data_IF_062225680949
#
_entry.id   IF_062225680949
#
_cell.length_a   1.000
_cell.length_b   1.000
_cell.length_c   1.000
_cell.angle_alpha   90.00
_cell.angle_beta   90.00
_cell.angle_gamma   90.00
#
_symmetry.space_group_name_H-M   'P 1'
#
loop_
_entity.id
_entity.type
_entity.pdbx_description
1 polymer ?
#
# COMPACT_ATOMS: atom_id res chain seq x y z
N UNK A 1 -16.87 29.95 23.48
CA UNK A 1 -16.98 28.82 24.16
C UNK A 1 -15.74 28.28 24.06
N UNK A 2 -14.51 28.25 24.21
CA UNK A 2 -13.31 27.83 24.23
C UNK A 2 -12.22 28.36 24.98
N UNK A 3 -12.21 28.02 25.81
CA UNK A 3 -11.30 28.58 26.97
C UNK A 3 -11.39 28.60 28.08
N UNK A 4 -10.82 27.13 28.76
CA UNK A 4 -11.27 26.20 29.98
C UNK A 4 -10.55 24.80 29.88
N UNK A 5 -9.58 24.29 28.99
CA UNK A 5 -8.71 23.03 29.15
C UNK A 5 -7.63 22.97 29.00
N UNK A 6 -6.33 24.35 29.52
CA UNK A 6 -5.26 24.57 29.84
C UNK A 6 -4.81 24.31 31.09
N UNK A 7 -5.94 23.44 31.86
CA UNK A 7 -5.39 23.41 33.34
C UNK A 7 -4.66 21.92 34.15
N UNK A 8 -3.92 21.04 32.73
CA UNK A 8 -3.55 19.89 33.50
C UNK A 8 -2.64 19.46 32.26
N UNK A 9 -1.71 19.90 32.19
CA UNK A 9 -0.66 20.16 31.34
C UNK A 9 1.08 20.42 31.98
N UNK A 10 1.67 19.19 32.80
CA UNK A 10 3.28 19.69 33.12
C UNK A 10 3.99 20.99 32.22
N UNK A 11 4.75 21.57 32.35
CA UNK A 11 5.54 22.85 32.06
C UNK A 11 6.35 22.58 31.19
N UNK A 12 6.53 20.60 30.75
CA UNK A 12 7.37 20.47 29.93
C UNK A 12 7.42 19.40 29.02
N UNK A 13 5.97 19.77 28.53
CA UNK A 13 5.61 19.11 27.26
C UNK A 13 6.02 20.25 25.95
N UNK A 14 7.22 20.61 25.62
CA UNK A 14 7.39 21.34 24.19
C UNK A 14 6.17 21.30 23.06
N UNK A 15 5.81 22.44 22.86
CA UNK A 15 4.96 22.20 21.48
C UNK A 15 5.39 21.38 20.55
N UNK A 16 4.93 20.59 19.60
CA UNK A 16 5.14 20.61 17.98
C UNK A 16 4.05 21.37 17.75
N UNK A 17 4.90 22.31 17.56
CA UNK A 17 3.96 23.26 15.70
C UNK A 17 4.76 22.88 14.89
N UNK A 18 3.97 22.91 13.60
CA UNK A 18 4.43 22.80 12.15
C UNK A 18 5.59 23.53 11.82
N UNK A 19 6.77 23.65 11.59
CA UNK A 19 7.86 24.47 11.33
C UNK A 19 8.56 23.53 10.27
N UNK A 20 9.07 24.85 9.30
CA UNK A 20 9.89 24.58 8.10
C UNK A 20 10.79 23.23 7.81
N UNK A 21 11.30 22.52 8.75
CA UNK A 21 12.88 21.41 8.85
C UNK A 21 12.54 20.57 9.14
N UNK A 22 11.98 19.63 7.99
CA UNK A 22 11.38 18.34 8.29
C UNK A 22 12.35 17.26 9.06
N UNK A 23 12.40 17.14 9.98
CA UNK A 23 13.74 16.23 10.39
C UNK A 23 13.19 15.99 11.81
N UNK A 24 12.05 15.74 12.08
CA UNK A 24 11.33 15.13 14.12
C UNK A 24 10.64 14.48 14.05
N UNK A 25 10.03 13.28 12.98
CA UNK A 25 9.28 12.43 13.56
C UNK A 25 10.04 10.97 14.04
N UNK A 26 11.03 10.95 13.49
CA UNK A 26 11.88 9.50 13.59
C UNK A 26 12.73 9.78 14.52
N UNK A 27 13.20 10.57 15.71
CA UNK A 27 14.45 10.93 16.50
C UNK A 27 14.02 10.64 18.12
N UNK A 28 12.37 10.27 18.29
CA UNK A 28 11.81 9.87 19.49
C UNK A 28 10.88 8.20 19.25
N UNK A 29 11.49 6.99 18.61
CA UNK A 29 11.07 5.80 18.76
C UNK A 29 12.38 6.08 20.43
N UNK A 30 11.67 6.48 21.74
CA UNK A 30 11.68 6.84 22.76
C UNK A 30 12.08 5.20 22.91
N UNK A 31 13.24 4.63 23.98
CA UNK A 31 13.67 3.33 24.52
C UNK A 31 12.33 3.32 25.80
N UNK A 32 11.08 3.28 25.45
CA UNK A 32 10.19 3.64 26.56
C UNK A 32 10.16 2.25 27.25
N UNK A 33 11.08 1.33 28.25
CA UNK A 33 10.79 -0.04 28.88
C UNK A 33 9.98 0.21 30.02
N UNK A 34 8.75 -0.24 29.96
CA UNK A 34 7.47 -0.17 30.73
C UNK A 34 6.21 -0.70 30.35
N UNK A 35 5.41 -1.51 30.49
CA UNK A 35 4.45 -1.98 30.07
C UNK A 35 3.14 -0.65 29.76
N UNK A 36 2.95 0.09 30.24
CA UNK A 36 2.16 1.40 30.92
C UNK A 36 2.39 2.31 29.63
N UNK A 37 3.67 2.74 29.66
CA UNK A 37 4.40 3.64 29.17
C UNK A 37 4.11 3.25 26.97
N UNK A 38 3.87 1.74 26.91
CA UNK A 38 3.78 1.54 25.30
C UNK A 38 2.14 1.54 25.14
N UNK A 39 1.20 1.29 25.72
CA UNK A 39 -0.04 1.34 25.68
C UNK A 39 0.25 3.20 25.64
N UNK A 40 0.03 4.30 25.90
CA UNK A 40 0.31 5.85 26.31
C UNK A 40 0.42 6.23 24.69
N UNK A 41 2.09 5.61 24.59
CA UNK A 41 2.79 6.03 23.85
C UNK A 41 2.28 5.55 22.12
N UNK A 42 1.22 3.99 21.72
CA UNK A 42 0.89 3.61 21.30
C UNK A 42 -1.00 4.82 20.86
N UNK A 43 -1.70 5.33 21.90
CA UNK A 43 -2.71 5.98 21.91
C UNK A 43 -2.18 7.31 21.11
N UNK A 44 -0.96 8.23 21.90
CA UNK A 44 -0.64 9.13 21.17
C UNK A 44 -0.39 8.86 19.63
N UNK A 45 0.63 8.21 19.04
CA UNK A 45 1.00 7.69 17.64
C UNK A 45 -0.25 7.76 16.97
N UNK A 46 -1.29 7.12 17.39
CA UNK A 46 -2.69 6.48 16.79
C UNK A 46 -3.33 8.31 16.77
N UNK A 47 -3.59 8.62 18.03
CA UNK A 47 -4.03 10.63 18.03
C UNK A 47 -3.30 11.02 16.65
N UNK A 48 -1.73 11.32 16.56
CA UNK A 48 -1.22 11.98 15.51
C UNK A 48 -1.44 11.43 14.29
N UNK A 49 -1.59 10.16 14.12
CA UNK A 49 -1.46 9.61 12.71
C UNK A 49 -3.23 9.73 12.34
N UNK A 50 -4.66 9.41 13.12
CA UNK A 50 -5.80 9.84 13.14
C UNK A 50 -6.11 11.74 12.43
N UNK A 51 -4.97 12.49 13.16
CA UNK A 51 -5.26 14.21 12.86
C UNK A 51 -4.40 14.26 11.99
N UNK A 52 -3.90 13.68 11.40
CA UNK A 52 -2.97 14.19 10.09
C UNK A 52 -4.03 13.30 8.96
N UNK A 53 -4.56 12.01 8.96
CA UNK A 53 -5.12 11.67 8.03
C UNK A 53 -6.79 12.43 7.55
N UNK A 54 -7.15 13.01 8.86
CA UNK A 54 -8.35 13.71 8.86
C UNK A 54 -8.11 15.14 8.07
N UNK A 55 -6.67 15.65 8.28
CA UNK A 55 -6.35 16.52 7.13
C UNK A 55 -6.24 16.45 6.24
N UNK A 56 -5.59 15.39 5.69
CA UNK A 56 -5.38 14.95 4.28
C UNK A 56 -6.77 14.79 3.67
N UNK A 57 -7.61 14.00 4.31
CA UNK A 57 -8.86 14.04 3.39
C UNK A 57 -9.94 15.13 3.58
N UNK A 58 -9.65 15.66 4.51
CA UNK A 58 -10.17 17.40 4.28
C UNK A 58 -9.31 18.29 2.91
N UNK A 59 -8.46 18.14 2.93
CA UNK A 59 -7.05 18.82 1.94
C UNK A 59 -7.98 18.31 0.24
N UNK A 60 -7.59 16.69 -0.04
CA UNK A 60 -8.26 16.35 -1.51
C UNK A 60 -10.03 15.86 -1.24
N UNK A 61 -10.31 15.90 -0.88
CA UNK A 61 -11.82 15.83 -0.27
C UNK A 61 -12.00 14.57 -0.74
N UNK A 62 -12.65 13.58 0.57
CA UNK A 62 -12.97 12.07 0.56
C UNK A 62 -13.96 11.77 -0.56
N UNK A 63 -14.47 12.44 -1.11
CA UNK A 63 -16.05 12.39 -2.09
C UNK A 63 -15.23 12.57 -3.19
N UNK A 64 -13.95 12.91 -3.42
CA UNK A 64 -13.29 13.15 -4.59
C UNK A 64 -12.63 11.62 -4.80
N UNK A 65 -11.85 11.31 -3.75
CA UNK A 65 -11.02 10.57 -3.85
C UNK A 65 -11.62 8.79 -4.37
N UNK A 66 -13.29 8.62 -2.80
CA UNK A 66 -13.82 7.71 -3.32
C UNK A 66 -14.53 7.48 -4.87
N UNK A 67 -14.66 8.80 -5.64
CA UNK A 67 -15.40 8.75 -7.03
C UNK A 67 -14.07 8.39 -7.54
N UNK A 68 -12.58 8.78 -7.46
CA UNK A 68 -11.21 7.82 -7.96
C UNK A 68 -11.28 6.68 -8.01
N UNK A 69 -11.87 6.00 -6.95
CA UNK A 69 -11.24 4.86 -6.75
C UNK A 69 -12.55 3.88 -7.34
N UNK A 70 -13.65 4.39 -7.38
CA UNK A 70 -14.85 3.79 -8.24
C UNK A 70 -14.94 3.71 -9.96
N UNK A 71 -13.90 4.82 -9.88
CA UNK A 71 -14.03 4.95 -11.51
C UNK A 71 -12.55 3.95 -12.15
N UNK A 72 -11.69 3.98 -10.81
CA UNK A 72 -10.61 3.16 -11.20
C UNK A 72 -10.83 1.47 -11.37
N UNK A 73 -11.82 1.28 -10.62
CA UNK A 73 -12.40 -0.21 -10.10
C UNK A 73 -13.42 -0.53 -11.29
N UNK A 74 -14.26 0.26 -11.78
CA UNK A 74 -15.58 0.34 -13.05
C UNK A 74 -14.38 0.32 -14.55
N UNK A 75 -13.49 1.20 -14.84
CA UNK A 75 -12.18 0.60 -15.45
C UNK A 75 -11.87 -1.10 -15.67
N UNK A 76 -10.94 -0.91 -14.67
CA UNK A 76 -10.26 -2.65 -14.39
C UNK A 76 -11.13 -3.76 -14.49
N UNK A 77 -12.60 -3.74 -14.18
CA UNK A 77 -13.48 -4.54 -14.46
C UNK A 77 -14.30 -4.54 -15.55
N UNK A 78 -13.76 -3.56 -16.27
CA UNK A 78 -14.67 -3.58 -17.60
C UNK A 78 -13.44 -4.29 -18.71
N UNK A 79 -11.82 -3.70 -18.38
CA UNK A 79 -11.21 -4.20 -19.10
C UNK A 79 -11.13 -5.72 -18.78
N UNK A 80 -11.08 -6.39 -17.65
CA UNK A 80 -10.98 -7.67 -17.20
C UNK A 80 -12.09 -8.33 -18.03
N UNK A 81 -13.55 -8.29 -17.84
CA UNK A 81 -14.73 -8.37 -18.34
C UNK A 81 -14.80 -8.43 -20.02
N UNK A 82 -14.04 -7.70 -20.94
CA UNK A 82 -13.85 -7.38 -22.20
C UNK A 82 -12.29 -8.48 -22.50
N UNK A 83 -11.41 -8.62 -21.52
CA UNK A 83 -10.37 -9.76 -21.67
C UNK A 83 -11.11 -11.16 -21.56
N UNK A 84 -11.59 -11.09 -20.58
CA UNK A 84 -12.02 -12.57 -20.35
C UNK A 84 -12.98 -12.90 -21.31
N UNK A 85 -14.09 -12.27 -22.36
CA UNK A 85 -14.79 -12.69 -23.29
C UNK A 85 -14.06 -12.70 -24.42
N UNK A 86 -12.64 -12.58 -24.53
CA UNK A 86 -12.19 -11.99 -25.71
C UNK A 86 -11.34 -13.14 -26.01
N UNK A 87 -10.42 -13.94 -24.46
CA UNK A 87 -9.22 -15.00 -24.71
C UNK A 87 -10.27 -16.09 -24.07
N UNK A 88 -11.41 -15.73 -23.31
CA UNK A 88 -12.32 -17.19 -22.55
C UNK A 88 -12.81 -18.57 -23.98
N UNK A 89 -12.10 -19.51 -23.60
CA UNK A 89 -12.29 -21.04 -24.25
C UNK A 89 -13.23 -21.74 -23.07
N UNK A 90 -14.10 -22.55 -23.53
CA UNK A 90 -14.78 -22.99 -23.24
C UNK A 90 -13.80 -24.32 -22.98
N UNK A 91 -12.95 -24.96 -23.60
CA UNK A 91 -11.80 -25.88 -23.06
C UNK A 91 -11.59 -25.78 -21.71
N UNK A 92 -11.17 -24.64 -20.91
CA UNK A 92 -10.45 -24.42 -20.15
C UNK A 92 -11.93 -24.63 -19.17
N UNK A 93 -13.14 -24.82 -19.23
CA UNK A 93 -14.46 -24.91 -17.86
C UNK A 93 -14.18 -25.95 -16.96
N UNK A 94 -14.23 -27.17 -18.35
CA UNK A 94 -13.84 -28.06 -17.59
C UNK A 94 -12.82 -29.04 -17.10
N UNK A 95 -11.48 -28.12 -17.06
CA UNK A 95 -10.41 -28.43 -16.07
C UNK A 95 -10.21 -29.03 -14.49
N UNK A 96 -11.15 -30.27 -14.22
CA UNK A 96 -10.89 -30.40 -12.92
C UNK A 96 -9.58 -30.29 -12.06
N UNK A 97 -8.99 -29.09 -11.68
CA UNK A 97 -7.90 -28.95 -11.01
C UNK A 97 -7.73 -29.87 -9.80
N UNK A 98 -6.80 -30.00 -10.15
CA UNK A 98 -6.29 -31.09 -8.73
C UNK A 98 -6.07 -30.09 -7.17
N UNK A 99 -6.86 -30.77 -6.07
CA UNK A 99 -6.69 -29.93 -5.01
C UNK A 99 -5.38 -30.50 -4.28
N UNK A 100 -4.92 -29.87 -4.53
CA UNK A 100 -3.10 -30.45 -3.93
C UNK A 100 -2.75 -28.68 -3.57
N UNK A 101 -2.72 -28.49 -1.87
CA UNK A 101 -2.41 -28.03 -0.86
C UNK A 101 -0.62 -27.18 -1.58
N UNK A 102 -0.36 -28.32 -1.82
CA UNK A 102 1.31 -27.63 -1.80
C UNK A 102 1.13 -27.16 -3.73
N UNK A 103 0.06 -27.45 -4.39
CA UNK A 103 -0.04 -26.65 -6.02
C UNK A 103 -0.65 -25.06 -5.68
N UNK A 104 -1.79 -25.34 -4.70
CA UNK A 104 -2.57 -24.25 -4.55
C UNK A 104 -0.81 -22.97 -3.63
N UNK A 105 -0.38 -23.47 -3.22
CA UNK A 105 0.81 -22.81 -2.22
C UNK A 105 1.92 -22.16 -3.46
N UNK A 106 2.27 -22.84 -4.52
CA UNK A 106 3.04 -22.63 -4.95
C UNK A 106 2.47 -21.81 -6.23
N UNK A 107 0.92 -21.82 -6.61
CA UNK A 107 0.47 -20.87 -7.24
C UNK A 107 -0.06 -19.39 -6.28
N UNK A 108 -0.38 -19.43 -5.12
CA UNK A 108 0.17 -18.52 -4.91
C UNK A 108 1.32 -17.36 -4.37
N UNK A 109 2.42 -18.28 -4.25
CA UNK A 109 3.81 -17.96 -4.06
C UNK A 109 4.09 -17.46 -5.75
N UNK A 110 3.77 -17.74 -6.78
CA UNK A 110 3.96 -17.04 -8.13
C UNK A 110 2.87 -16.20 -8.36
N UNK A 111 2.21 -16.03 -8.32
CA UNK A 111 1.07 -15.09 -8.18
C UNK A 111 1.64 -13.73 -7.18
N UNK A 112 2.10 -13.98 -5.92
CA UNK A 112 2.53 -13.14 -5.21
C UNK A 112 3.97 -12.24 -6.18
N UNK A 113 4.88 -13.08 -6.51
CA UNK A 113 6.34 -12.20 -6.93
C UNK A 113 6.21 -11.84 -8.36
N UNK A 114 5.08 -12.27 -9.12
CA UNK A 114 4.90 -11.92 -10.61
C UNK A 114 4.16 -10.05 -10.51
N UNK A 115 3.08 -9.70 -9.93
CA UNK A 115 2.63 -8.91 -10.11
C UNK A 115 3.82 -7.57 -9.25
N UNK A 116 4.06 -7.97 -8.02
CA UNK A 116 4.97 -7.06 -7.12
C UNK A 116 5.87 -6.86 -7.94
N UNK A 117 7.07 -7.65 -8.47
CA UNK A 117 8.14 -7.61 -9.49
C UNK A 117 7.75 -6.83 -10.84
N UNK A 118 6.40 -6.61 -11.59
CA UNK A 118 6.48 -5.68 -12.27
C UNK A 118 5.76 -4.45 -12.21
N UNK A 119 5.18 -4.68 -10.74
CA UNK A 119 5.01 -3.07 -9.92
C UNK A 119 5.93 -2.64 -9.63
N UNK A 120 7.15 -3.12 -8.94
CA UNK A 120 8.34 -2.56 -8.81
C UNK A 120 8.87 -2.16 -10.11
N UNK A 121 9.38 -2.08 -11.06
CA UNK A 121 9.87 -1.58 -12.36
C UNK A 121 9.38 -0.80 -12.43
N UNK A 122 7.51 -1.22 -13.10
CA UNK A 122 6.72 0.41 -13.52
C UNK A 122 6.93 0.90 -12.44
N UNK A 123 6.44 0.92 -11.09
CA UNK A 123 6.37 2.46 -10.43
C UNK A 123 7.94 2.82 -9.87
N UNK A 124 8.79 2.43 -10.17
CA UNK A 124 10.47 2.94 -10.12
C UNK A 124 10.84 3.47 -10.71
N UNK A 125 9.68 2.84 -12.62
CA UNK A 125 9.95 4.37 -13.69
C UNK A 125 9.63 5.11 -13.70
N UNK A 126 7.98 5.19 -12.98
CA UNK A 126 6.97 6.21 -13.39
C UNK A 126 7.60 7.42 -12.16
N UNK A 127 8.56 7.19 -11.17
CA UNK A 127 8.95 7.33 -10.30
C UNK A 127 10.10 8.82 -11.04
N UNK A 128 11.27 7.75 -12.06
CA UNK A 128 12.26 8.26 -12.48
C UNK A 128 11.91 9.18 -13.74
N UNK A 129 10.76 8.45 -14.27
CA UNK A 129 10.45 9.96 -15.64
C UNK A 129 9.49 10.55 -15.12
N UNK A 130 10.18 12.17 -15.36
CA UNK A 130 9.82 13.38 -14.87
C UNK A 130 8.32 13.81 -15.61
N UNK A 131 7.94 12.71 -16.50
CA UNK A 131 6.80 13.36 -17.49
C UNK A 131 5.46 12.17 -16.53
N UNK A 132 6.13 11.37 -16.93
CA UNK A 132 4.98 9.77 -15.90
C UNK A 132 4.92 10.10 -14.31
N UNK A 133 5.97 10.59 -13.84
CA UNK A 133 5.41 11.56 -12.53
C UNK A 133 4.68 12.51 -12.32
N UNK A 134 5.02 13.53 -13.18
CA UNK A 134 4.05 14.83 -12.72
C UNK A 134 2.77 14.57 -13.67
N UNK A 135 2.46 13.78 -15.03
CA UNK A 135 1.32 13.60 -15.22
C UNK A 135 0.26 12.23 -14.92
N UNK A 136 1.05 11.60 -14.18
CA UNK A 136 0.40 9.84 -13.85
C UNK A 136 0.57 9.92 -12.47
N UNK A 137 1.51 9.37 -12.27
CA UNK A 137 2.07 9.21 -10.99
C UNK A 137 2.14 10.39 -9.38
N UNK A 138 1.90 11.27 -9.55
CA UNK A 138 1.76 12.50 -9.05
C UNK A 138 0.27 12.36 -8.36
N UNK A 139 -0.55 11.73 -9.24
CA UNK A 139 -2.35 11.55 -8.10
C UNK A 139 -2.15 10.69 -7.12
N UNK A 140 -1.65 9.84 -7.10
CA UNK A 140 -1.54 9.00 -6.42
C UNK A 140 -0.81 9.42 -5.02
N UNK A 141 0.81 10.25 -5.06
CA UNK A 141 1.27 11.21 -4.19
C UNK A 141 0.81 12.38 -3.63
N UNK A 142 -0.74 12.56 -4.14
CA UNK A 142 -2.03 13.59 -3.85
C UNK A 142 -1.39 13.20 -2.18
N UNK A 143 -1.83 12.02 -1.81
CA UNK A 143 -1.88 11.34 -0.80
C UNK A 143 -0.82 11.20 0.45
N UNK A 144 -0.41 12.17 0.35
CA UNK A 144 0.81 12.12 1.57
C UNK A 144 1.29 11.90 2.50
N UNK A 145 -0.11 11.21 3.19
CA UNK A 145 -0.49 10.74 4.64
C UNK A 145 -1.36 9.52 3.82
N UNK A 146 -1.28 8.29 3.66
CA UNK A 146 -2.16 7.29 2.84
C UNK A 146 -3.35 7.33 3.97
N UNK A 147 -4.48 6.55 3.32
CA UNK A 147 -5.51 6.15 4.11
C UNK A 147 -6.27 4.84 3.80
N UNK A 148 -6.73 3.78 4.48
CA UNK A 148 -7.66 2.88 3.23
C UNK A 148 -8.17 2.61 2.12
N UNK A 149 -9.05 3.69 2.60
CA UNK A 149 -10.05 4.01 1.28
C UNK A 149 -9.46 4.45 -0.23
N UNK A 150 -8.42 5.56 0.38
CA UNK A 150 -7.54 5.96 -0.87
C UNK A 150 -6.39 4.76 -1.53
N UNK A 151 -6.30 3.56 -1.04
CA UNK A 151 -5.19 2.74 -1.83
C UNK A 151 -5.22 2.24 -2.77
N UNK A 152 -6.34 2.55 -3.68
CA UNK A 152 -6.82 2.68 -5.24
C UNK A 152 -6.87 4.27 -5.76
N UNK A 153 -6.50 5.29 -5.26
CA UNK A 153 -6.80 6.62 -5.83
C UNK A 153 -5.51 6.53 -6.30
N UNK A 154 -5.39 6.26 -7.83
CA UNK A 154 -4.28 6.67 -8.89
C UNK A 154 -5.12 6.75 -9.75
N UNK A 155 -4.09 7.57 -11.11
CA UNK A 155 -4.55 7.78 -12.05
C UNK A 155 -5.05 6.64 -13.48
N UNK A 156 -6.02 6.83 -13.88
CA UNK A 156 -6.61 5.73 -14.42
C UNK A 156 -5.48 4.72 -15.49
N UNK A 157 -4.96 5.80 -15.97
CA UNK A 157 -3.25 4.56 -17.21
C UNK A 157 -2.37 4.33 -16.33
N UNK A 158 -2.46 4.22 -14.85
CA UNK A 158 -1.90 3.80 -13.72
C UNK A 158 -2.08 2.83 -13.49
N UNK A 159 -3.14 2.55 -12.66
CA UNK A 159 -3.25 0.73 -12.45
C UNK A 159 -4.28 0.39 -13.55
N UNK A 160 -4.56 1.07 -14.61
CA UNK A 160 -4.11 -0.24 -15.74
C UNK A 160 -2.71 -0.66 -15.61
N UNK A 161 -2.07 0.12 -15.73
CA UNK A 161 -0.31 -0.22 -16.05
C UNK A 161 0.08 -1.26 -14.71
N UNK A 162 -0.20 -0.73 -13.62
CA UNK A 162 0.52 -1.37 -12.25
C UNK A 162 -0.52 -2.38 -11.98
N UNK A 163 -2.05 -2.31 -12.04
CA UNK A 163 -2.45 -3.22 -11.24
C UNK A 163 -3.08 -4.02 -12.02
N UNK A 164 -3.68 -3.81 -13.03
CA UNK A 164 -4.23 -4.39 -14.69
C UNK A 164 -3.24 -5.58 -15.23
N UNK A 165 -2.14 -5.01 -15.37
CA UNK A 165 -1.62 -6.02 -16.05
C UNK A 165 -0.53 -6.79 -15.24
N UNK A 166 0.15 -6.21 -13.81
CA UNK A 166 0.23 -7.09 -13.18
C UNK A 166 -0.59 -8.14 -12.89
N UNK A 167 -1.87 -8.01 -13.00
CA UNK A 167 -3.07 -9.19 -12.37
C UNK A 167 -3.11 -10.03 -13.44
N UNK A 168 -3.20 -9.59 -14.93
CA UNK A 168 -3.11 -10.15 -16.37
C UNK A 168 -2.21 -11.22 -16.49
N UNK A 169 -0.99 -10.60 -16.03
CA UNK A 169 0.44 -11.35 -16.16
C UNK A 169 0.19 -13.09 -14.90
N UNK A 170 -0.33 -12.34 -13.90
CA UNK A 170 -0.09 -13.20 -12.48
C UNK A 170 -0.70 -14.25 -13.10
N UNK A 171 -2.14 -14.13 -12.80
CA UNK A 171 -2.84 -15.37 -13.61
C UNK A 171 -2.56 -16.63 -14.21
N UNK A 172 -2.38 -16.22 -15.68
CA UNK A 172 -1.78 -17.63 -16.57
C UNK A 172 -0.70 -17.71 -16.31
N UNK A 173 0.18 -17.10 -15.65
CA UNK A 173 1.99 -17.28 -15.34
C UNK A 173 2.07 -18.33 -13.97
N UNK A 174 1.29 -17.99 -13.04
CA UNK A 174 1.03 -19.11 -11.90
C UNK A 174 0.02 -20.23 -11.75
N UNK A 175 -0.82 -19.95 -13.30
CA UNK A 175 -1.75 -21.67 -13.21
C UNK A 175 -2.82 -21.22 -12.38
N UNK A 176 -3.49 -20.37 -11.90
CA UNK A 176 -4.25 -20.34 -10.90
C UNK A 176 -5.65 -20.62 -12.29
N UNK A 177 -6.46 -21.43 -11.32
CA UNK A 177 -8.23 -21.64 -11.61
C UNK A 177 -8.40 -20.25 -11.69
N UNK A 178 -9.65 -19.84 -12.48
CA UNK A 178 -10.85 -18.77 -12.33
C UNK A 178 -11.20 -18.74 -10.61
N UNK A 179 -11.14 -19.70 -9.83
CA UNK A 179 -12.11 -20.25 -8.28
C UNK A 179 -10.64 -19.78 -7.74
N UNK A 180 -9.29 -20.07 -7.70
CA UNK A 180 -8.14 -19.94 -7.08
C UNK A 180 -7.66 -18.60 -7.28
N UNK A 181 -8.29 -17.69 -8.33
CA UNK A 181 -7.16 -16.59 -8.81
C UNK A 181 -8.13 -15.48 -7.85
N UNK A 182 -9.50 -15.62 -7.28
CA UNK A 182 -10.63 -14.79 -6.82
C UNK A 182 -10.21 -14.91 -5.55
N UNK A 183 -9.34 -15.45 -4.92
CA UNK A 183 -9.34 -15.65 -3.45
C UNK A 183 -8.19 -15.08 -3.49
N UNK A 184 -6.83 -15.25 -4.80
CA UNK A 184 -5.80 -14.57 -4.47
C UNK A 184 -6.15 -12.61 -4.45
N UNK A 185 -7.07 -12.40 -5.70
CA UNK A 185 -7.02 -11.39 -5.90
C UNK A 185 -8.00 -10.66 -4.44
N UNK A 186 -8.53 -11.48 -4.09
CA UNK A 186 -9.12 -10.83 -2.52
C UNK A 186 -7.97 -10.26 -1.87
N UNK A 187 -6.99 -11.38 -1.73
CA UNK A 187 -5.73 -11.71 -0.57
C UNK A 187 -5.13 -10.20 -1.17
N UNK A 188 -4.49 -10.23 -2.36
CA UNK A 188 -3.76 -8.96 -2.72
C UNK A 188 -4.61 -7.26 -2.73
N UNK A 189 -6.09 -7.20 -2.67
CA UNK A 189 -6.39 -6.54 -2.70
C UNK A 189 -6.65 -5.99 -1.13
N UNK A 190 -6.66 -6.69 0.10
CA UNK A 190 -6.88 -6.36 1.06
C UNK A 190 -5.36 -6.34 2.01
N UNK A 191 -4.29 -6.71 1.38
CA UNK A 191 -2.87 -6.61 1.48
C UNK A 191 -2.57 -5.20 0.96
N UNK A 192 -3.34 -4.66 -0.24
CA UNK A 192 -3.15 -3.21 -0.62
C UNK A 192 -3.68 -1.97 0.43
N UNK A 193 -4.47 -2.47 0.73
CA UNK A 193 -5.62 -1.98 1.66
C UNK A 193 -5.21 -1.77 3.59
N UNK A 194 -4.47 -2.52 3.67
CA UNK A 194 -3.92 -2.69 5.09
C UNK A 194 -2.07 -1.89 4.67
N UNK A 195 -1.74 -2.08 3.78
CA UNK A 195 -0.65 -1.40 3.82
C UNK A 195 -0.77 0.01 3.08
N UNK A 196 -2.09 0.84 2.76
CA UNK A 196 -2.38 2.01 3.03
C UNK A 196 -2.87 2.48 4.01
N UNK A 197 -3.48 1.53 5.12
CA UNK A 197 -4.05 1.97 5.89
C UNK A 197 -3.43 3.33 7.17
N UNK A 198 -2.17 2.84 7.24
CA UNK A 198 -1.43 3.85 8.31
C UNK A 198 -1.58 3.31 9.49
N UNK A 199 -1.73 2.04 9.92
CA UNK A 199 -2.01 1.54 10.95
C UNK A 199 -0.76 0.23 10.83
N UNK A 200 -0.04 0.60 12.33
CA UNK A 200 0.99 -0.99 12.63
C UNK A 200 0.08 -1.38 13.75
N UNK A 201 -0.66 -1.74 14.03
CA UNK A 201 -1.34 -2.82 14.92
C UNK A 201 -0.58 -3.87 15.46
N UNK A 202 -0.27 -4.41 16.60
CA UNK A 202 0.94 -5.04 17.20
C UNK A 202 -0.30 -6.22 16.82
N UNK A 203 0.41 -7.67 16.10
CA UNK A 203 -0.20 -8.46 15.76
C UNK A 203 -0.81 -9.25 14.04
N UNK A 204 -0.64 -7.43 13.92
CA UNK A 204 -1.19 -8.24 12.18
C UNK A 204 -0.45 -8.99 11.63
N UNK A 205 -0.80 -10.01 11.13
CA UNK A 205 -0.55 -11.11 10.57
C UNK A 205 0.08 -10.58 8.89
N UNK A 206 -0.33 -9.95 8.43
CA UNK A 206 0.66 -9.33 6.90
C UNK A 206 1.73 -9.09 7.64
N UNK A 207 1.54 -7.66 8.82
CA UNK A 207 2.92 -7.10 9.21
C UNK A 207 4.21 -8.08 9.68
N UNK A 208 3.82 -9.86 10.53
CA UNK A 208 4.50 -10.20 10.82
C UNK A 208 5.19 -11.29 9.29
N UNK A 209 4.53 -11.37 8.56
CA UNK A 209 4.84 -12.12 7.12
C UNK A 209 5.87 -11.15 6.21
N UNK A 210 5.06 -10.48 5.81
CA UNK A 210 5.46 -9.23 4.66
C UNK A 210 6.29 -7.94 5.46
N UNK A 211 7.54 -7.69 4.74
CA UNK A 211 8.53 -6.19 5.25
C UNK A 211 7.42 -5.12 4.55
N UNK A 212 7.17 -5.05 3.32
CA UNK A 212 6.10 -4.53 2.66
C UNK A 212 5.03 -4.29 3.64
N UNK A 213 4.49 -2.82 4.29
CA UNK A 213 3.76 -2.69 5.39
C UNK A 213 3.40 -1.18 5.64
N UNK A 214 2.31 -1.12 6.08
CA UNK A 214 1.97 0.63 6.49
C UNK A 214 2.98 1.76 6.73
N UNK A 215 4.06 1.33 7.23
CA UNK A 215 5.01 1.82 7.80
C UNK A 215 6.09 2.46 6.74
N UNK A 216 5.78 1.14 5.97
CA UNK A 216 6.94 1.54 4.73
C UNK A 216 6.50 1.88 3.55
N UNK A 217 4.91 1.88 3.16
CA UNK A 217 4.25 2.62 2.60
C UNK A 217 4.35 4.25 2.98
N UNK A 218 3.74 4.82 4.27
CA UNK A 218 3.83 5.98 4.39
C UNK A 218 5.32 6.63 4.49
N UNK A 219 6.29 6.11 4.78
CA UNK A 219 7.84 6.49 4.11
C UNK A 219 7.61 6.98 2.95
N UNK A 220 6.91 6.05 1.70
CA UNK A 220 6.81 6.29 0.62
C UNK A 220 5.98 7.35 0.13
N UNK A 221 5.50 7.63 0.68
CA UNK A 221 4.45 8.60 0.32
C UNK A 221 5.05 10.10 0.61
N UNK A 222 6.21 9.90 1.69
CA UNK A 222 6.50 11.28 1.74
C UNK A 222 7.41 11.74 0.77
N UNK A 223 7.50 13.13 0.93
CA UNK A 223 8.04 14.13 0.00
C UNK A 223 9.40 13.76 -0.20
N UNK A 224 10.73 13.34 0.70
CA UNK A 224 11.83 12.52 0.67
C UNK A 224 11.65 11.07 0.12
N UNK A 225 10.66 10.48 0.52
CA UNK A 225 10.40 8.64 0.37
C UNK A 225 10.75 8.66 -1.11
N UNK A 226 9.51 9.19 -1.75
CA UNK A 226 9.45 9.38 -3.27
C UNK A 226 11.02 8.21 -3.88
N UNK A 227 12.19 8.35 -3.34
CA UNK A 227 13.27 8.14 -4.23
C UNK A 227 13.74 6.61 -3.80
N UNK A 228 12.75 5.88 -2.66
CA UNK A 228 12.70 4.58 -2.33
C UNK A 228 11.61 4.00 -2.17
N UNK A 229 11.78 2.63 -1.62
CA UNK A 229 10.28 1.71 -1.56
C UNK A 229 9.56 1.39 -2.76
N UNK A 230 9.91 0.91 -3.91
CA UNK A 230 8.80 0.98 -4.61
C UNK A 230 8.02 -0.26 -4.99
N UNK A 231 8.15 -1.33 -4.17
CA UNK A 231 8.10 -2.91 -3.67
C UNK A 231 6.14 -2.29 -3.33
N UNK A 232 5.11 -2.85 -4.36
CA UNK A 232 3.59 -2.46 -3.89
C UNK A 232 2.90 -3.37 -2.64
N UNK A 233 3.30 -4.75 -2.76
CA UNK A 233 2.17 -5.38 -1.67
C UNK A 233 2.98 -6.68 -1.04
N UNK A 234 3.70 -7.51 -1.61
CA UNK A 234 5.05 -8.80 -1.16
C UNK A 234 5.92 -8.81 -1.26
N UNK A 235 6.89 -7.63 -0.39
CA UNK A 235 8.21 -7.95 0.01
C UNK A 235 8.51 -8.76 0.89
N UNK A 236 8.29 -10.08 0.75
CA UNK A 236 8.93 -11.18 1.68
C UNK A 236 10.09 -11.08 2.60
N UNK A 237 10.37 -11.74 3.89
CA UNK A 237 10.72 -11.65 5.05
C UNK A 237 12.20 -12.22 4.33
N UNK A 238 13.31 -11.64 3.08
CA UNK A 238 14.54 -11.87 2.84
C UNK A 238 15.12 -10.81 3.67
N UNK A 239 16.56 -11.34 4.07
CA UNK A 239 17.37 -10.71 4.61
C UNK A 239 17.29 -9.27 5.02
N UNK A 240 17.73 -8.68 6.23
CA UNK A 240 17.42 -7.81 6.83
C UNK A 240 18.12 -6.32 6.17
N UNK A 241 18.02 -6.01 5.29
CA UNK A 241 19.04 -5.20 4.57
C UNK A 241 18.20 -4.60 3.07
N UNK A 242 17.12 -4.62 3.18
CA UNK A 242 16.24 -4.26 1.49
C UNK A 242 16.09 -2.80 1.81
N UNK A 243 17.00 -2.06 1.19
CA UNK A 243 16.94 -0.75 0.91
C UNK A 243 16.56 -0.77 -0.77
N UNK A 244 15.80 -1.37 -1.06
CA UNK A 244 15.70 -1.45 -2.52
C UNK A 244 16.50 -2.71 -2.54
N UNK A 245 16.93 -3.33 -3.69
CA UNK A 245 17.49 -4.59 -3.59
C UNK A 245 18.51 -4.55 -4.81
N UNK A 246 19.44 -4.40 -4.41
CA UNK A 246 19.88 -2.77 -3.77
C UNK A 246 20.37 -1.71 -4.62
N UNK A 247 21.44 -1.23 -4.82
CA UNK A 247 23.04 -1.85 -5.42
C UNK A 247 23.21 -3.53 -5.58
N UNK A 248 22.24 -3.94 -6.13
CA UNK A 248 22.16 -5.71 -6.33
C UNK A 248 23.39 -5.64 -7.89
N UNK A 249 23.35 -4.60 -8.50
CA UNK A 249 22.75 -4.63 -9.73
C UNK A 249 23.77 -3.20 -10.31
N UNK A 250 24.49 -2.37 -9.60
CA UNK A 250 24.24 -0.89 -10.26
C UNK A 250 25.46 -1.21 -8.77
#
# INVERSE_FOLDING_TARGET
>A
MFGRFLGLIPANLSFCAIYDDGFLCFRRVARYRGSDCCLLALLWDLRGAVVSRELQIALEGGGTVVKGVLLQQLVQAVVAIILFTVTGSDADADKVQEFSLLVLIRQFVVAMIVPDTWQYFMHRYMHHNKFLYKHIHSQHHRLIVPYAYGALYNHPVEGLILDTVGGALSFPISGMSPRTSIFFFSFATIKTVDDHCGLCLPGNLFHMVFKNNSAYHDVHHQLYGSKYNFFSAFLFNVGSDSWDLYALLS
#
